data_IF_248640677202
#
_entry.id   IF_248640677202
#
_cell.length_a   1.000
_cell.length_b   1.000
_cell.length_c   1.000
_cell.angle_alpha   90.00
_cell.angle_beta   90.00
_cell.angle_gamma   90.00
#
_symmetry.space_group_name_H-M   'P 1'
#
loop_
_entity.id
_entity.type
_entity.pdbx_description
1 polymer ?
#
# COMPACT_ATOMS: atom_id res chain seq x y z
N UNK A 1 -17.35 4.12 -8.38
CA UNK A 1 -16.13 3.20 -8.21
C UNK A 1 -15.92 2.36 -7.27
N UNK A 2 -15.00 1.03 -7.84
CA UNK A 2 -14.88 -0.08 -6.48
C UNK A 2 -14.50 0.24 -5.35
N UNK A 3 -13.80 1.42 -4.95
CA UNK A 3 -12.88 1.83 -4.19
C UNK A 3 -13.68 3.35 -3.19
N UNK A 4 -15.33 3.47 -4.08
CA UNK A 4 -16.39 3.91 -3.42
C UNK A 4 -17.37 2.84 -2.31
N UNK A 5 -17.35 1.98 -3.05
CA UNK A 5 -18.25 0.60 -2.44
C UNK A 5 -17.54 0.28 -1.20
N UNK A 6 -15.88 -0.15 -1.25
CA UNK A 6 -14.87 -0.22 -0.23
C UNK A 6 -15.31 0.65 0.65
N UNK A 7 -15.19 2.39 0.80
CA UNK A 7 -15.09 3.40 1.49
C UNK A 7 -16.82 3.19 2.20
N UNK A 8 -17.74 2.76 1.34
CA UNK A 8 -19.31 2.50 1.97
C UNK A 8 -19.42 1.36 2.86
N UNK A 9 -18.62 0.52 2.89
CA UNK A 9 -18.65 -0.63 3.55
C UNK A 9 -17.89 -0.67 4.60
N UNK A 10 -16.86 -0.18 4.69
CA UNK A 10 -16.12 0.11 5.88
C UNK A 10 -16.48 1.48 6.87
N UNK A 11 -16.93 2.27 6.29
CA UNK A 11 -17.41 3.41 6.89
C UNK A 11 -18.63 2.90 7.94
N UNK A 12 -19.41 1.95 7.29
CA UNK A 12 -20.57 1.61 8.34
C UNK A 12 -20.15 0.83 9.80
N UNK A 13 -19.04 0.18 9.26
CA UNK A 13 -18.24 -0.43 10.21
C UNK A 13 -17.38 0.43 11.20
N UNK A 14 -17.32 1.29 11.17
CA UNK A 14 -15.74 2.04 11.92
C UNK A 14 -16.34 3.73 11.98
N UNK A 15 -16.84 3.99 11.08
CA UNK A 15 -16.92 5.62 10.60
C UNK A 15 -15.95 6.64 10.21
N UNK A 16 -15.37 6.55 10.89
CA UNK A 16 -14.07 7.72 10.18
C UNK A 16 -12.85 6.32 9.53
N UNK A 17 -12.93 6.07 7.90
CA UNK A 17 -11.71 5.60 7.31
C UNK A 17 -10.78 5.82 6.98
N UNK A 18 -9.79 5.69 7.80
CA UNK A 18 -8.44 6.62 7.75
C UNK A 18 -7.41 5.96 6.31
N UNK A 19 -6.36 6.17 5.53
CA UNK A 19 -5.91 5.29 4.78
C UNK A 19 -5.24 4.04 5.36
N UNK A 20 -4.62 3.89 6.50
CA UNK A 20 -4.15 3.04 7.58
C UNK A 20 -5.36 1.86 7.46
N UNK A 21 -6.73 2.59 7.61
CA UNK A 21 -7.63 0.81 7.36
C UNK A 21 -7.24 0.03 6.15
N UNK A 22 -6.76 1.20 5.26
CA UNK A 22 -6.88 0.07 3.82
C UNK A 22 -5.29 -0.22 3.28
N UNK A 23 -4.26 0.30 4.04
CA UNK A 23 -2.43 0.54 3.39
C UNK A 23 -2.13 -0.68 4.87
N UNK A 24 -2.62 -1.20 5.30
CA UNK A 24 -1.92 -2.31 6.17
C UNK A 24 -1.91 -3.84 6.37
N UNK A 25 -1.31 -4.08 7.41
CA UNK A 25 -1.94 -5.54 7.09
C UNK A 25 -3.35 -6.14 7.15
N UNK A 26 -3.80 -5.31 8.37
CA UNK A 26 -5.15 -5.66 8.70
C UNK A 26 -6.05 -4.49 7.66
N UNK A 27 -5.42 -3.84 6.86
CA UNK A 27 -6.17 -2.87 5.77
C UNK A 27 -6.67 -3.87 4.45
N UNK A 28 -5.30 -4.93 4.14
CA UNK A 28 -5.81 -6.19 3.42
C UNK A 28 -6.77 -6.83 4.02
N UNK A 29 -7.35 -7.15 5.20
CA UNK A 29 -8.30 -7.88 5.68
C UNK A 29 -9.71 -7.44 5.31
N UNK A 30 -9.35 -6.18 5.51
CA UNK A 30 -10.44 -5.40 5.70
C UNK A 30 -10.99 -4.98 4.11
N UNK A 31 -10.01 -4.57 3.28
CA UNK A 31 -10.16 -5.01 1.60
C UNK A 31 -11.08 -5.88 1.35
N UNK A 32 -10.32 -7.30 2.04
CA UNK A 32 -11.04 -8.85 1.19
C UNK A 32 -12.63 -8.71 1.95
N UNK A 33 -12.70 -8.65 2.92
CA UNK A 33 -14.19 -8.48 3.66
C UNK A 33 -15.23 -7.99 2.92
N UNK A 34 -14.66 -6.59 2.96
CA UNK A 34 -15.61 -5.18 2.06
C UNK A 34 -15.62 -6.14 0.71
N UNK A 35 -14.64 -6.74 -0.28
CA UNK A 35 -15.00 -7.17 -1.82
C UNK A 35 -16.12 -8.54 -1.63
N UNK A 36 -16.09 -9.20 -0.18
CA UNK A 36 -16.87 -10.46 -0.42
C UNK A 36 -18.10 -9.50 0.24
N UNK A 37 -18.51 -8.93 1.20
CA UNK A 37 -19.46 -7.99 1.35
C UNK A 37 -20.39 -7.91 0.41
N UNK A 38 -19.34 -6.61 -0.07
CA UNK A 38 -19.98 -6.51 -1.49
C UNK A 38 -20.68 -7.12 -2.49
N UNK A 39 -20.44 -8.44 -2.94
CA UNK A 39 -20.80 -9.71 -3.19
C UNK A 39 -22.25 -10.37 -2.46
N UNK A 40 -22.63 -9.77 -1.69
CA UNK A 40 -23.29 -10.35 -0.90
C UNK A 40 -23.03 -11.70 -0.17
N UNK A 41 -22.01 -11.87 0.11
CA UNK A 41 -21.57 -13.17 0.19
C UNK A 41 -20.50 -13.11 2.02
N UNK A 42 -20.65 -13.83 2.66
CA UNK A 42 -19.77 -14.23 4.18
C UNK A 42 -18.43 -14.29 3.89
N UNK A 43 -17.29 -13.25 4.31
CA UNK A 43 -16.39 -13.57 4.80
C UNK A 43 -16.03 -14.31 5.71
N UNK A 44 -14.63 -15.34 5.49
CA UNK A 44 -13.80 -15.95 6.60
C UNK A 44 -13.10 -15.16 7.54
N UNK A 45 -12.97 -15.52 8.11
CA UNK A 45 -11.95 -15.03 9.29
C UNK A 45 -10.57 -15.26 9.51
N UNK A 46 -10.32 -14.11 7.82
CA UNK A 46 -8.53 -14.27 7.18
C UNK A 46 -7.33 -13.38 8.22
N UNK A 47 -6.65 -13.74 8.37
CA UNK A 47 -5.40 -12.95 8.77
C UNK A 47 -4.79 -12.36 8.00
N UNK A 48 -3.93 -11.20 8.19
CA UNK A 48 -3.45 -10.84 6.63
C UNK A 48 -2.55 -11.88 5.71
N UNK A 49 -1.79 -12.71 6.87
CA UNK A 49 -0.91 -13.58 5.90
C UNK A 49 -1.47 -14.01 5.20
N UNK A 50 -3.00 -14.63 5.27
CA UNK A 50 -3.67 -15.61 4.96
C UNK A 50 -4.61 -14.85 3.12
N UNK A 51 -5.07 -13.25 3.25
CA UNK A 51 -4.81 -12.75 2.21
C UNK A 51 -3.74 -12.67 1.08
N UNK A 52 -2.52 -12.22 1.77
CA UNK A 52 -1.58 -12.54 0.72
C UNK A 52 -0.93 -13.59 0.21
N UNK A 53 -1.03 -15.09 1.32
CA UNK A 53 -0.66 -16.26 0.51
C UNK A 53 -1.61 -16.96 -0.04
N UNK A 54 -3.06 -16.66 -0.08
CA UNK A 54 -4.19 -17.14 -1.43
C UNK A 54 -4.07 -16.09 -2.85
N UNK A 55 -3.65 -14.90 -2.34
CA UNK A 55 -3.44 -14.33 -3.62
C UNK A 55 -2.40 -14.52 -4.36
N UNK A 56 -0.83 -14.99 -4.19
CA UNK A 56 -0.28 -15.69 -4.64
C UNK A 56 0.05 -16.59 -5.12
N UNK A 57 -1.21 -17.75 -4.67
CA UNK A 57 -0.95 -19.35 -5.13
C UNK A 57 -0.89 -19.20 -6.74
N UNK A 58 -0.68 -20.41 -7.71
CA UNK A 58 -0.51 -20.94 -8.35
C UNK A 58 -2.09 -20.17 -9.62
N UNK A 59 -3.15 -21.38 -8.49
CA UNK A 59 -4.72 -20.92 -8.72
C UNK A 59 -5.08 -19.99 -7.78
N UNK A 60 -5.06 -18.39 -8.01
CA UNK A 60 -5.22 -17.99 -6.91
C UNK A 60 -6.95 -17.63 -6.51
N UNK A 61 -6.91 -17.38 -4.90
CA UNK A 61 -8.36 -17.08 -4.48
C UNK A 61 -8.54 -15.64 -5.06
N UNK A 62 -9.63 -15.70 -5.78
CA UNK A 62 -10.18 -14.27 -6.51
C UNK A 62 -10.45 -13.09 -5.54
N UNK A 63 -10.75 -13.08 -4.64
CA UNK A 63 -11.45 -12.06 -3.65
C UNK A 63 -9.46 -11.95 -3.00
N UNK A 64 -9.06 -12.61 -2.63
CA UNK A 64 -8.00 -11.82 -1.96
C UNK A 64 -7.09 -11.36 -2.91
N UNK A 65 -6.27 -11.85 -4.44
CA UNK A 65 -5.76 -11.43 -5.07
C UNK A 65 -6.59 -10.03 -5.92
N UNK A 66 -8.06 -10.11 -5.68
CA UNK A 66 -7.91 -8.59 -6.00
C UNK A 66 -8.07 -7.68 -4.48
N UNK A 67 -8.12 -8.24 -3.76
CA UNK A 67 -7.91 -7.16 -2.55
C UNK A 67 -6.49 -6.98 -2.51
N UNK A 68 -5.42 -7.64 -2.74
CA UNK A 68 -3.83 -7.49 -2.71
C UNK A 68 -3.78 -6.62 -3.86
N UNK A 69 -4.50 -6.53 -5.21
CA UNK A 69 -4.73 -5.73 -6.53
C UNK A 69 -4.59 -4.06 -5.76
N UNK A 70 -6.24 -4.42 -5.35
CA UNK A 70 -6.67 -2.88 -4.95
C UNK A 70 -6.09 -1.71 -3.76
N UNK A 71 -5.04 -2.96 -3.23
CA UNK A 71 -4.05 -2.64 -2.32
C UNK A 71 -2.81 -1.66 -2.60
N UNK A 72 -2.57 -2.04 -3.52
CA UNK A 72 -1.50 -1.90 -4.59
C UNK A 72 -1.75 -0.54 -5.34
N UNK A 73 -2.72 -0.38 -5.95
CA UNK A 73 -3.58 0.80 -6.75
C UNK A 73 -3.27 1.26 -5.56
N UNK A 74 -4.27 1.18 -4.53
CA UNK A 74 -4.38 2.60 -3.19
C UNK A 74 -2.99 2.89 -2.91
N UNK A 75 -2.54 1.85 -2.74
CA UNK A 75 -0.83 2.77 -2.10
C UNK A 75 0.04 3.28 -3.53
N UNK A 76 0.07 3.19 -4.58
CA UNK A 76 0.22 4.43 -5.44
C UNK A 76 -0.50 5.23 -5.10
N UNK A 77 -1.96 5.63 -5.23
CA UNK A 77 -2.27 6.90 -4.97
C UNK A 77 -2.13 7.62 -4.14
N UNK A 78 -2.33 6.88 -2.73
CA UNK A 78 -1.45 7.53 -1.49
C UNK A 78 -0.36 8.28 -1.62
N UNK A 79 0.82 7.38 -2.52
CA UNK A 79 2.13 7.79 -2.78
C UNK A 79 2.06 9.23 -3.51
N UNK A 80 1.27 9.30 -4.44
CA UNK A 80 0.91 9.91 -5.78
C UNK A 80 0.68 11.63 -4.68
N UNK A 81 0.00 11.04 -3.88
CA UNK A 81 -0.89 12.13 -3.07
C UNK A 81 0.47 13.20 -2.37
N UNK A 82 0.99 12.28 -1.62
CA UNK A 82 2.05 12.59 -0.73
C UNK A 82 3.40 13.48 -1.40
N UNK A 83 3.50 13.03 -3.19
CA UNK A 83 4.59 13.43 -3.65
C UNK A 83 4.40 14.84 -4.36
N UNK A 84 2.79 14.96 -4.62
CA UNK A 84 2.60 16.33 -4.72
C UNK A 84 2.41 16.93 -3.59
N UNK A 85 1.78 16.97 -2.30
CA UNK A 85 2.11 17.67 -1.36
C UNK A 85 3.50 18.33 -0.88
N UNK A 86 4.31 17.46 -1.05
CA UNK A 86 5.84 17.85 -0.74
C UNK A 86 7.04 18.33 -1.44
N UNK A 87 6.52 18.17 -3.17
CA UNK A 87 7.40 18.54 -4.06
C UNK A 87 8.76 17.40 -3.76
N UNK A 88 8.36 15.90 -3.68
CA UNK A 88 9.29 14.62 -3.01
C UNK A 88 10.25 14.49 -4.76
N UNK A 89 10.72 15.31 -5.19
CA UNK A 89 11.78 14.90 -6.27
C UNK A 89 12.79 13.98 -5.66
N UNK A 90 12.96 14.29 -4.99
CA UNK A 90 14.40 13.36 -4.41
C UNK A 90 13.74 11.51 -3.96
N UNK A 91 12.68 11.81 -4.46
CA UNK A 91 11.98 10.02 -4.75
C UNK A 91 11.06 9.74 -3.53
N UNK A 92 10.46 8.81 -3.05
CA UNK A 92 9.16 7.91 -2.35
C UNK A 92 9.78 7.00 -2.65
N UNK A 93 10.13 6.53 -0.93
CA UNK A 93 10.65 5.64 -0.27
C UNK A 93 9.54 4.75 0.79
N UNK A 94 9.15 3.37 -0.07
CA UNK A 94 8.06 2.26 0.44
C UNK A 94 9.01 1.94 1.84
N UNK A 95 8.62 2.18 3.12
CA UNK A 95 8.94 1.13 4.23
C UNK A 95 8.29 0.51 4.91
N UNK A 96 8.72 -0.69 5.10
CA UNK A 96 7.56 -1.47 5.89
C UNK A 96 7.15 -3.15 5.38
N UNK A 97 7.23 -3.83 6.46
CA UNK A 97 7.27 -5.19 6.28
C UNK A 97 6.12 -6.28 5.59
N UNK A 98 5.05 -5.70 4.53
CA UNK A 98 4.39 -6.47 4.16
C UNK A 98 4.70 -6.50 2.57
N UNK A 99 4.96 -5.14 2.30
CA UNK A 99 5.26 -5.12 0.64
C UNK A 99 6.42 -5.98 -0.23
N UNK A 100 7.73 -6.31 0.79
CA UNK A 100 8.80 -7.10 0.39
C UNK A 100 8.42 -8.22 0.43
N UNK A 101 7.42 -8.91 0.97
CA UNK A 101 6.57 -9.98 1.03
C UNK A 101 5.86 -10.76 -0.48
N UNK A 102 5.63 -10.15 -1.16
CA UNK A 102 4.75 -10.32 -2.29
C UNK A 102 5.21 -9.17 -3.15
N UNK A 103 6.70 -8.70 -3.47
CA UNK A 103 7.32 -7.69 -4.23
C UNK A 103 7.24 -8.25 -5.93
N UNK A 104 7.21 -9.19 -6.20
CA UNK A 104 7.30 -9.73 -7.86
C UNK A 104 5.74 -9.36 -8.09
N UNK A 105 4.89 -9.75 -7.27
CA UNK A 105 3.27 -9.09 -7.52
C UNK A 105 3.22 -7.56 -7.64
N UNK A 106 3.68 -6.94 -6.44
CA UNK A 106 3.74 -5.44 -6.46
C UNK A 106 4.55 -4.54 -7.63
N UNK A 107 5.64 -5.42 -8.13
CA UNK A 107 5.81 -4.62 -9.14
C UNK A 107 5.21 -5.21 -10.90
N UNK A 108 4.48 -5.87 -10.92
CA UNK A 108 3.44 -5.99 -11.97
C UNK A 108 1.92 -5.40 -11.47
N UNK A 109 1.99 -5.43 -10.46
CA UNK A 109 0.52 -4.44 -9.87
C UNK A 109 0.48 -3.18 -11.08
N UNK A 110 -0.79 -2.34 -10.27
CA UNK A 110 -1.07 -1.25 -11.01
C UNK A 110 -0.63 0.04 -10.10
N UNK A 111 0.20 -0.30 -9.22
CA UNK A 111 0.72 0.78 -8.30
C UNK A 111 1.62 2.31 -9.08
N UNK A 112 2.32 1.84 -9.92
CA UNK A 112 2.70 3.27 -10.57
C UNK A 112 1.88 3.98 -11.73
N UNK A 113 1.09 2.99 -12.32
CA UNK A 113 -0.24 3.55 -12.65
C UNK A 113 -0.96 4.95 -11.92
N UNK A 114 -1.45 3.70 -10.77
CA UNK A 114 -2.27 4.24 -10.15
C UNK A 114 -1.53 5.91 -9.16
N UNK A 115 0.10 5.69 -8.80
CA UNK A 115 0.36 6.82 -8.52
C UNK A 115 0.75 7.54 -9.75
N UNK A 116 0.82 7.64 -10.83
CA UNK A 116 1.02 9.02 -11.64
C UNK A 116 -0.42 9.62 -12.04
N UNK A 117 -1.82 8.51 -11.48
CA UNK A 117 -3.09 9.48 -12.22
C UNK A 117 -3.94 10.21 -11.02
N UNK A 118 -3.14 11.42 -11.80
CA UNK A 118 -3.15 12.59 -11.22
C UNK A 118 -3.52 13.57 -12.20
N UNK A 119 -4.37 13.43 -13.48
CA UNK A 119 -5.07 14.13 -14.42
C UNK A 119 -3.86 14.95 -14.22
N UNK A 120 -4.25 16.24 -15.53
CA UNK A 120 -2.92 17.47 -15.35
C UNK A 120 -1.51 17.15 -14.80
N UNK A 121 -1.53 16.88 -13.99
CA UNK A 121 -0.45 16.24 -12.79
C UNK A 121 0.76 15.10 -13.08
N UNK A 122 -0.24 14.46 -14.05
CA UNK A 122 0.43 12.98 -14.33
C UNK A 122 2.02 12.89 -14.95
N UNK A 123 2.88 14.15 -15.66
CA UNK A 123 3.77 14.39 -16.25
C UNK A 123 4.65 14.65 -14.61
N UNK A 124 4.33 15.50 -13.72
CA UNK A 124 5.14 16.23 -12.82
C UNK A 124 5.35 14.97 -12.18
N UNK A 125 4.42 13.51 -11.97
CA UNK A 125 4.73 12.53 -10.95
C UNK A 125 5.39 11.53 -11.48
N UNK A 126 5.27 11.61 -12.97
CA UNK A 126 6.39 10.76 -13.87
C UNK A 126 7.85 10.50 -14.10
N UNK A 127 8.51 12.19 -13.51
CA UNK A 127 9.43 12.21 -13.17
C UNK A 127 10.18 11.56 -11.76
N UNK A 128 9.65 11.82 -11.00
CA UNK A 128 9.50 10.91 -9.29
C UNK A 128 9.59 9.78 -9.17
N UNK A 129 11.06 9.24 -8.82
CA UNK A 129 10.98 7.84 -8.21
C UNK A 129 10.35 7.61 -6.96
N UNK A 130 10.18 5.94 -6.94
CA UNK A 130 9.58 5.10 -6.02
C UNK A 130 10.58 3.52 -5.87
N UNK A 131 11.01 3.98 -4.78
CA UNK A 131 11.83 2.81 -4.17
C UNK A 131 11.25 1.93 -3.28
N UNK A 132 11.12 0.79 -3.25
CA UNK A 132 11.03 -0.35 -2.01
C UNK A 132 11.81 -0.56 -1.30
N UNK A 133 11.93 -0.08 -0.21
CA UNK A 133 13.10 -0.46 0.96
C UNK A 133 13.14 -1.98 1.10
N UNK A 134 14.22 -2.84 0.80
CA UNK A 134 14.38 -4.06 1.49
C UNK A 134 15.17 -4.69 2.86
N UNK A 135 15.85 -3.62 3.03
CA UNK A 135 16.85 -3.66 3.59
C UNK A 135 16.20 -4.04 4.97
N UNK A 136 16.46 -5.12 6.01
CA UNK A 136 15.53 -5.83 6.94
C UNK A 136 16.21 -4.82 8.41
N UNK A 137 17.00 -4.06 8.12
CA UNK A 137 17.34 -3.19 9.69
C UNK A 137 17.43 -1.62 9.14
N UNK A 138 16.49 -1.49 8.51
CA UNK A 138 16.59 0.02 8.28
C UNK A 138 16.29 0.94 9.28
N UNK A 139 15.49 0.64 10.37
CA UNK A 139 15.06 1.15 11.57
C UNK A 139 16.61 1.49 12.25
N UNK A 140 16.82 0.61 12.47
CA UNK A 140 18.90 0.47 13.25
C UNK A 140 19.42 1.26 12.23
N UNK A 141 19.59 1.39 11.05
CA UNK A 141 20.60 2.13 10.03
C UNK A 141 19.98 3.31 10.42
N UNK A 142 19.11 3.85 10.28
CA UNK A 142 18.77 5.67 10.79
C UNK A 142 18.53 5.72 11.68
N UNK A 143 18.62 5.08 13.20
CA UNK A 143 18.74 5.14 14.61
C UNK A 143 19.88 5.39 14.69
N UNK A 144 20.99 4.68 14.20
CA UNK A 144 22.54 4.86 14.23
C UNK A 144 22.86 6.43 13.47
N UNK A 145 22.35 6.53 12.03
CA UNK A 145 22.60 7.57 11.42
C UNK A 145 22.30 9.17 12.02
N UNK A 146 21.06 8.81 12.90
CA UNK A 146 20.39 10.00 13.24
C UNK A 146 21.08 10.40 15.19
N UNK A 147 21.95 9.03 15.53
CA UNK A 147 22.57 9.56 16.62
C UNK A 147 24.17 9.91 16.44
N UNK A 148 24.67 9.57 14.97
CA UNK A 148 25.61 9.97 14.51
C UNK A 148 25.87 11.61 14.12
N UNK A 149 24.63 12.56 13.33
CA UNK A 149 24.35 13.51 13.61
C UNK A 149 24.73 14.31 14.57
N UNK A 150 23.92 13.49 15.86
CA UNK A 150 23.72 15.16 16.87
C UNK A 150 25.07 14.50 17.92
N UNK A 151 25.95 13.70 17.35
CA UNK A 151 27.35 13.41 18.08
C UNK A 151 27.99 14.39 17.00
N UNK A 152 27.97 14.91 16.29
CA UNK A 152 28.54 15.99 15.21
C UNK A 152 29.46 15.49 13.44
N UNK A 153 29.05 14.04 13.75
CA UNK A 153 29.60 13.48 12.38
C UNK A 153 28.93 14.14 11.28
N UNK A 154 29.80 14.38 9.98
CA UNK A 154 29.19 14.13 8.87
C UNK A 154 28.94 12.92 8.29
N UNK A 155 27.32 12.60 8.02
CA UNK A 155 26.76 11.51 7.43
C UNK A 155 27.60 11.13 5.34
#
# INVERSE_FOLDING_TARGET
>A
PEEDILLSVLREEVGHVSCERLLSGMGLVNIYRAIVLSDNRIPEDLEPKDVTGRALLEDPDTDCHRALSLFCVMMGRFGGNLALNIGAFGGVYIAGGIVPRFLQFFKNSGFRVAFEDKGRFKNYLSAIPVYVITNGYTGLIGAGAYLRQELGYKL
#
